data_IF_487365215104
#
_entry.id   IF_487365215104
#
_cell.length_a   1.000
_cell.length_b   1.000
_cell.length_c   1.000
_cell.angle_alpha   90.00
_cell.angle_beta   90.00
_cell.angle_gamma   90.00
#
_symmetry.space_group_name_H-M   'P 1'
#
loop_
_entity.id
_entity.type
_entity.pdbx_description
1 polymer ?
#
# COMPACT_ATOMS: atom_id res chain seq x y z
N UNK A 1 6.83 -17.32 15.33
CA UNK A 1 7.37 -17.33 14.25
C UNK A 1 6.70 -16.50 12.85
N UNK A 2 5.46 -16.73 13.33
CA UNK A 2 4.76 -16.17 12.13
C UNK A 2 4.73 -14.85 11.92
N UNK A 3 4.29 -14.04 13.36
CA UNK A 3 4.11 -12.79 13.39
C UNK A 3 5.38 -12.24 12.59
N UNK A 4 6.64 -12.58 12.89
CA UNK A 4 7.71 -11.87 12.63
C UNK A 4 8.13 -11.70 10.93
N UNK A 5 7.48 -12.99 10.48
CA UNK A 5 7.01 -13.25 8.50
C UNK A 5 6.24 -11.86 8.46
N UNK A 6 4.99 -12.45 9.03
CA UNK A 6 3.91 -11.16 8.70
C UNK A 6 4.04 -9.90 8.74
N UNK A 7 5.04 -9.41 9.64
CA UNK A 7 5.56 -7.95 9.60
C UNK A 7 6.36 -7.97 8.19
N UNK A 8 7.58 -8.87 8.04
CA UNK A 8 8.61 -8.26 6.82
C UNK A 8 7.74 -8.39 5.77
N UNK A 9 6.61 -9.38 5.49
CA UNK A 9 5.78 -9.11 4.36
C UNK A 9 4.84 -8.00 4.77
N UNK A 10 4.32 -7.55 5.38
CA UNK A 10 3.81 -5.64 5.15
C UNK A 10 5.01 -4.85 4.89
N UNK A 11 6.14 -4.74 5.49
CA UNK A 11 7.45 -3.88 5.25
C UNK A 11 7.67 -4.26 3.64
N UNK A 12 8.10 -5.42 3.21
CA UNK A 12 8.06 -5.39 1.60
C UNK A 12 6.98 -4.73 1.15
N UNK A 13 4.74 -4.72 1.28
CA UNK A 13 4.14 -4.16 0.39
C UNK A 13 4.19 -2.58 0.74
N UNK A 14 4.86 -2.01 2.16
CA UNK A 14 5.34 -0.58 1.88
C UNK A 14 6.33 -0.55 0.88
N UNK A 15 7.39 -0.82 0.87
CA UNK A 15 8.51 -0.76 0.28
C UNK A 15 7.74 -0.73 -1.11
N UNK A 16 6.88 -1.13 -1.95
CA UNK A 16 6.82 -1.34 -3.05
C UNK A 16 6.77 -2.59 -3.59
N UNK A 17 7.28 -3.43 -2.84
CA UNK A 17 8.07 -5.05 -3.65
C UNK A 17 6.83 -5.79 -3.25
N UNK A 18 5.45 -5.69 -4.20
CA UNK A 18 4.29 -6.48 -3.76
C UNK A 18 4.68 -8.14 -3.59
N UNK A 19 6.03 -8.29 -5.08
CA UNK A 19 6.41 -10.17 -5.45
C UNK A 19 7.00 -10.63 -3.88
N UNK A 20 8.01 -9.84 -3.31
CA UNK A 20 8.53 -10.36 -1.46
C UNK A 20 7.40 -10.60 -0.81
N UNK A 21 6.39 -9.36 -0.83
CA UNK A 21 5.61 -8.94 0.46
C UNK A 21 4.72 -10.30 -0.13
N UNK A 22 4.16 -11.07 -1.35
CA UNK A 22 3.24 -11.78 -1.35
C UNK A 22 3.82 -13.75 -1.38
N UNK A 23 4.83 -13.21 -0.85
CA UNK A 23 5.70 -14.58 -0.87
C UNK A 23 5.88 -14.96 0.74
N UNK A 24 6.50 -13.85 1.60
CA UNK A 24 6.52 -13.70 2.62
C UNK A 24 5.20 -14.00 3.78
N UNK A 25 4.04 -13.28 3.27
CA UNK A 25 2.63 -13.10 3.76
C UNK A 25 2.07 -14.59 3.74
N UNK A 26 2.16 -15.46 2.18
CA UNK A 26 1.70 -16.93 2.26
C UNK A 26 2.49 -17.76 2.97
N UNK A 27 3.97 -17.38 3.00
CA UNK A 27 4.65 -18.11 4.63
C UNK A 27 3.76 -18.05 5.88
N UNK A 28 3.53 -16.82 6.16
CA UNK A 28 3.07 -16.11 7.04
C UNK A 28 1.56 -17.41 7.27
N UNK A 29 0.50 -16.98 6.69
CA UNK A 29 -0.46 -17.69 6.72
C UNK A 29 -0.25 -19.45 6.73
N UNK A 30 0.76 -19.85 6.09
CA UNK A 30 0.89 -21.07 5.99
C UNK A 30 1.06 -22.13 7.45
N UNK A 31 1.92 -20.78 7.64
CA UNK A 31 2.95 -21.07 9.54
C UNK A 31 1.23 -20.86 10.43
N UNK A 32 0.63 -20.37 10.27
CA UNK A 32 -0.39 -19.52 11.06
C UNK A 32 -1.57 -19.58 10.18
N UNK A 33 -2.56 -20.26 9.83
CA UNK A 33 -3.79 -20.50 9.05
C UNK A 33 -4.88 -18.87 9.92
N UNK A 34 -4.77 -18.89 11.28
CA UNK A 34 -5.78 -18.64 11.65
C UNK A 34 -4.76 -16.16 12.15
N UNK A 35 -3.97 -16.65 11.76
CA UNK A 35 -3.23 -15.04 11.53
C UNK A 35 -4.05 -14.13 10.84
N UNK A 36 -4.98 -13.47 11.11
CA UNK A 36 -6.08 -12.28 10.51
C UNK A 36 -5.34 -11.11 9.31
N UNK A 37 -4.20 -10.59 10.27
CA UNK A 37 -3.51 -9.47 9.73
C UNK A 37 -2.75 -10.10 8.56
N UNK A 38 -2.12 -11.15 8.58
CA UNK A 38 -1.36 -11.73 7.62
C UNK A 38 -2.48 -11.89 6.26
N UNK A 39 -3.40 -12.12 6.55
CA UNK A 39 -4.61 -12.24 5.43
C UNK A 39 -4.82 -11.43 4.94
N UNK A 40 -5.35 -10.87 5.69
CA UNK A 40 -5.66 -9.11 5.47
C UNK A 40 -4.52 -8.15 4.18
N UNK A 41 -3.50 -8.32 5.07
CA UNK A 41 -2.41 -7.84 4.14
C UNK A 41 -2.12 -8.63 2.70
N UNK A 42 -2.32 -9.63 2.86
CA UNK A 42 -1.92 -10.89 2.16
C UNK A 42 -2.97 -10.37 0.39
N UNK A 43 -4.28 -9.43 1.17
CA UNK A 43 -4.99 -9.29 -0.16
C UNK A 43 -4.27 -7.84 -1.19
N UNK A 44 -3.89 -7.15 -0.66
CA UNK A 44 -2.77 -6.10 -1.19
C UNK A 44 -1.53 -6.97 -2.07
N UNK A 45 -1.28 -7.87 -1.72
CA UNK A 45 -0.13 -7.97 -2.36
C UNK A 45 -0.46 -9.27 -3.16
N UNK A 46 -1.81 -9.84 -3.50
CA UNK A 46 -2.20 -10.10 -4.94
C UNK A 46 -2.67 -9.64 -6.04
N UNK A 47 -2.50 -10.28 -7.17
CA UNK A 47 -2.90 -9.13 -8.95
C UNK A 47 -3.88 -9.34 -8.70
N UNK A 48 -4.74 -11.06 -9.03
CA UNK A 48 -5.52 -11.37 -8.91
C UNK A 48 -6.99 -11.14 -8.54
N UNK A 49 -8.41 -10.40 -8.70
CA UNK A 49 -9.14 -10.40 -8.02
C UNK A 49 -9.65 -11.29 -7.44
N UNK A 50 -9.58 -12.60 -7.92
CA UNK A 50 -9.92 -13.86 -6.87
C UNK A 50 -8.92 -14.36 -5.85
N UNK A 51 -7.97 -14.33 -5.86
CA UNK A 51 -7.03 -14.55 -4.65
C UNK A 51 -6.98 -13.60 -3.81
N UNK A 52 -7.41 -12.11 -4.29
CA UNK A 52 -7.78 -10.81 -3.14
C UNK A 52 -9.23 -11.43 -2.39
N UNK A 53 -10.18 -11.52 -3.02
CA UNK A 53 -11.38 -12.18 -2.53
C UNK A 53 -11.27 -12.96 -1.62
N UNK A 54 -10.21 -14.41 -1.64
CA UNK A 54 -10.13 -15.64 -1.11
C UNK A 54 -9.53 -15.18 0.16
N UNK A 55 -8.63 -14.48 0.12
CA UNK A 55 -7.83 -13.72 1.12
C UNK A 55 -8.82 -12.85 2.15
N UNK A 56 -9.47 -11.83 1.64
CA UNK A 56 -10.60 -11.24 2.52
C UNK A 56 -11.70 -12.40 2.76
N UNK A 57 -12.34 -13.28 2.52
CA UNK A 57 -13.15 -13.71 2.47
C UNK A 57 -12.71 -14.77 3.91
N UNK A 58 -11.41 -15.50 3.64
CA UNK A 58 -10.40 -15.86 5.05
C UNK A 58 -10.35 -14.89 5.81
N UNK A 59 -9.88 -13.84 5.98
CA UNK A 59 -9.97 -12.81 6.78
C UNK A 59 -11.33 -12.71 8.00
N UNK A 60 -12.49 -12.57 7.08
CA UNK A 60 -14.06 -12.80 7.93
C UNK A 60 -14.21 -13.97 8.36
N UNK A 61 -13.51 -15.36 7.97
CA UNK A 61 -13.48 -16.31 8.59
C UNK A 61 -13.25 -16.45 9.86
N UNK A 62 -12.10 -15.49 10.42
CA UNK A 62 -11.28 -15.73 11.45
C UNK A 62 -11.99 -14.77 12.64
N UNK A 63 -12.41 -13.44 11.51
CA UNK A 63 -13.21 -11.75 12.39
C UNK A 63 -14.25 -11.71 11.37
N UNK A 64 -15.95 -12.00 11.90
CA UNK A 64 -16.44 -11.53 10.59
C UNK A 64 -16.63 -9.55 11.51
N UNK A 65 -16.40 -9.26 12.23
CA UNK A 65 -16.02 -7.83 12.86
C UNK A 65 -15.32 -6.94 11.75
N UNK A 66 -14.32 -7.55 11.04
CA UNK A 66 -12.93 -6.54 10.25
C UNK A 66 -13.69 -5.86 9.26
N UNK A 67 -13.78 -4.44 9.18
CA UNK A 67 -14.25 -3.55 8.54
C UNK A 67 -13.43 -3.80 7.02
N UNK A 68 -12.12 -4.18 7.41
CA UNK A 68 -10.75 -3.97 6.12
C UNK A 68 -11.84 -5.02 5.10
N UNK A 69 -11.78 -6.45 6.07
CA UNK A 69 -12.18 -7.35 4.88
C UNK A 69 -13.28 -7.03 4.03
N UNK A 70 -14.62 -6.79 4.62
CA UNK A 70 -15.93 -6.17 4.81
C UNK A 70 -15.72 -4.98 3.04
N UNK A 71 -14.91 -3.88 3.30
CA UNK A 71 -14.85 -2.76 2.88
C UNK A 71 -14.61 -2.91 1.58
N UNK A 72 -12.66 -3.84 1.40
CA UNK A 72 -11.91 -4.47 0.63
C UNK A 72 -12.85 -5.51 -0.54
N UNK A 73 -13.95 -6.39 -0.19
CA UNK A 73 -15.02 -7.28 -0.82
C UNK A 73 -16.07 -6.52 -1.18
N UNK A 74 -16.58 -5.47 -0.48
CA UNK A 74 -17.30 -4.49 -1.77
C UNK A 74 -16.86 -3.79 -2.73
N UNK A 75 -15.29 -3.51 -2.84
CA UNK A 75 -15.03 -2.92 -3.66
C UNK A 75 -14.73 -4.16 -4.60
N UNK A 76 -14.51 -4.84 -5.11
CA UNK A 76 -13.70 -5.64 -5.87
C UNK A 76 -15.76 -6.14 -7.00
N UNK A 77 -15.11 -6.60 -7.84
CA UNK A 77 -16.11 -6.66 -9.23
C UNK A 77 -16.62 -8.34 -8.30
N UNK A 78 -18.36 -7.83 -8.93
CA UNK A 78 -18.86 -9.17 -8.71
C UNK A 78 -18.24 -10.35 -9.21
N UNK A 79 -18.32 -11.38 -8.40
CA UNK A 79 -17.82 -12.79 -8.66
C UNK A 79 -18.38 -13.72 -9.70
N UNK A 80 -17.63 -13.38 -10.93
CA UNK A 80 -17.86 -13.68 -12.29
C UNK A 80 -17.00 -15.20 -12.34
N UNK A 81 -17.59 -15.89 -11.94
CA UNK A 81 -17.15 -17.78 -11.34
C UNK A 81 -15.53 -17.45 -11.47
N UNK A 82 -15.16 -18.78 -10.83
CA UNK A 82 -13.63 -19.30 -10.48
C UNK A 82 -13.01 -18.45 -11.33
N UNK A 83 -11.07 -18.38 -11.08
CA UNK A 83 -10.32 -18.06 -11.47
C UNK A 83 -10.29 -19.52 -11.99
N UNK A 84 -9.54 -19.62 -13.38
CA UNK A 84 -9.88 -20.99 -13.16
C UNK A 84 -8.76 -21.73 -12.71
N UNK A 85 -8.52 -22.49 -11.80
CA UNK A 85 -7.48 -23.58 -11.94
C UNK A 85 -7.07 -24.14 -13.27
N UNK A 86 -5.95 -24.72 -13.35
CA UNK A 86 -5.99 -24.50 -14.60
C UNK A 86 -6.52 -26.03 -15.55
N UNK A 87 -7.73 -25.68 -15.57
CA UNK A 87 -8.95 -26.86 -16.51
C UNK A 87 -8.08 -27.89 -17.14
N UNK A 88 -8.19 -28.99 -17.41
CA UNK A 88 -7.15 -29.84 -18.43
C UNK A 88 -7.47 -29.07 -19.79
N UNK A 89 -6.37 -28.98 -20.32
CA UNK A 89 -6.59 -28.31 -21.35
C UNK A 89 -7.96 -29.54 -22.32
N UNK A 90 -8.96 -28.49 -23.19
CA UNK A 90 -9.77 -28.77 -23.45
C UNK A 90 -9.42 -30.39 -24.80
N UNK A 91 -10.52 -31.24 -24.34
CA UNK A 91 -9.73 -32.97 -24.66
C UNK A 91 -9.95 -32.53 -26.14
N UNK A 92 -9.96 -31.58 -26.69
CA UNK A 92 -10.99 -31.85 -28.06
C UNK A 92 -9.54 -30.87 -29.09
N UNK A 93 -8.33 -31.06 -28.75
CA UNK A 93 -7.22 -30.58 -29.75
C UNK A 93 -6.24 -31.37 -29.70
N UNK A 94 -6.37 -32.61 -28.53
CA UNK A 94 -5.08 -33.55 -28.78
C UNK A 94 -5.59 -34.99 -29.48
N UNK A 95 -5.66 -35.12 -30.47
CA UNK A 95 -5.70 -35.95 -31.75
C UNK A 95 -4.24 -37.20 -31.16
N UNK A 96 -4.94 -38.30 -30.88
CA UNK A 96 -4.26 -39.39 -30.74
C UNK A 96 -2.61 -39.57 -30.56
N UNK A 97 -1.95 -39.68 -29.90
CA UNK A 97 -1.06 -40.20 -29.70
C UNK A 97 -0.12 -40.22 -28.12
N UNK A 98 -0.86 -41.10 -27.19
CA UNK A 98 0.63 -41.87 -26.86
C UNK A 98 -0.44 -42.53 -25.87
N UNK A 99 -0.40 -43.83 -25.99
CA UNK A 99 -0.76 -44.82 -25.19
C UNK A 99 0.40 -44.97 -24.45
N UNK A 100 -0.46 -45.80 -22.50
CA UNK A 100 -0.03 -45.99 -21.62
C UNK A 100 1.46 -47.18 -21.70
N UNK A 101 2.13 -46.31 -21.87
CA UNK A 101 3.44 -47.41 -21.31
C UNK A 101 3.72 -47.26 -19.50
N UNK A 102 4.13 -48.82 -19.18
CA UNK A 102 3.66 -48.68 -18.39
C UNK A 102 5.54 -50.46 -17.93
N UNK A 103 5.99 -49.94 -16.60
CA UNK A 103 7.05 -50.85 -16.48
C UNK A 103 7.29 -51.60 -15.08
N UNK A 104 7.80 -52.49 -15.15
CA UNK A 104 8.03 -53.06 -13.55
C UNK A 104 8.40 -51.83 -12.15
N UNK A 105 7.59 -52.11 -11.34
CA UNK A 105 8.71 -51.27 -10.08
C UNK A 105 9.92 -52.36 -9.71
N UNK A 106 10.68 -51.89 -9.84
CA UNK A 106 12.23 -52.69 -9.40
C UNK A 106 12.68 -52.93 -7.86
N UNK A 107 11.72 -52.60 -7.24
CA UNK A 107 11.30 -53.00 -5.66
C UNK A 107 9.87 -53.96 -5.66
N UNK A 108 9.04 -53.73 -5.71
CA UNK A 108 7.71 -54.48 -5.22
C UNK A 108 7.25 -55.79 -6.68
N UNK A 109 8.16 -55.73 -7.53
CA UNK A 109 7.41 -56.16 -8.91
C UNK A 109 6.24 -55.63 -9.40
N UNK A 110 5.12 -54.71 -9.08
CA UNK A 110 4.05 -54.20 -9.24
C UNK A 110 4.17 -53.66 -10.53
N UNK A 111 3.21 -53.54 -11.65
CA UNK A 111 2.80 -52.99 -12.61
C UNK A 111 2.95 -51.83 -12.33
N UNK A 112 3.17 -50.29 -13.07
CA UNK A 112 3.45 -48.85 -12.58
C UNK A 112 3.53 -48.57 -14.17
N UNK A 113 3.32 -46.79 -13.97
CA UNK A 113 3.36 -46.22 -15.35
C UNK A 113 4.82 -46.28 -15.52
N UNK A 114 5.09 -45.96 -16.71
CA UNK A 114 6.62 -45.79 -16.73
C UNK A 114 7.19 -44.75 -16.36
N UNK A 115 6.71 -43.36 -16.25
CA UNK A 115 7.05 -42.19 -15.83
C UNK A 115 6.58 -42.12 -14.47
N UNK A 116 6.28 -42.95 -13.80
CA UNK A 116 6.56 -43.36 -12.10
C UNK A 116 7.57 -43.27 -11.72
N UNK A 117 7.63 -41.88 -10.85
CA UNK A 117 9.12 -41.00 -10.07
C UNK A 117 8.73 -42.14 -8.22
N UNK A 118 7.89 -42.25 -8.02
CA UNK A 118 7.32 -43.22 -6.55
C UNK A 118 6.47 -44.39 -7.16
N UNK A 119 6.60 -45.64 -6.66
CA UNK A 119 5.62 -46.56 -6.85
C UNK A 119 4.65 -46.35 -5.71
N UNK A 120 3.40 -46.20 -6.10
CA UNK A 120 2.09 -46.18 -5.42
C UNK A 120 2.42 -47.51 -4.27
N UNK A 121 2.77 -48.66 -4.78
CA UNK A 121 2.34 -49.71 -4.00
C UNK A 121 3.22 -49.80 -3.17
N UNK A 122 4.67 -49.98 -3.12
CA UNK A 122 5.43 -49.93 -1.97
C UNK A 122 6.30 -48.56 -1.53
N UNK A 123 6.13 -47.16 -2.07
CA UNK A 123 6.32 -46.24 -1.67
C UNK A 123 7.83 -45.74 -1.82
N UNK A 124 7.94 -46.69 -2.21
CA UNK A 124 9.59 -46.22 -2.75
C UNK A 124 10.07 -45.46 -3.80
N UNK A 125 11.07 -44.57 -4.25
CA UNK A 125 11.44 -43.50 -5.18
C UNK A 125 12.35 -44.47 -6.16
N UNK A 126 11.50 -44.56 -7.35
CA UNK A 126 12.26 -44.83 -8.60
C UNK A 126 13.17 -44.28 -9.32
N UNK A 127 13.22 -43.03 -8.75
CA UNK A 127 14.85 -41.66 -9.69
C UNK A 127 16.43 -42.45 -9.49
N UNK A 128 16.09 -43.41 -8.29
CA UNK A 128 17.40 -44.10 -7.43
C UNK A 128 17.08 -45.64 -7.36
N UNK A 129 17.20 -45.92 -8.51
CA UNK A 129 17.62 -47.63 -8.68
C UNK A 129 17.96 -48.07 -10.06
N UNK A 130 19.70 -48.45 -10.16
CA UNK A 130 19.55 -49.51 -9.20
C UNK A 130 21.55 -49.36 -9.12
N UNK A 131 22.18 -49.70 -8.19
CA UNK A 131 23.55 -49.72 -7.49
C UNK A 131 23.69 -51.62 -8.29
N UNK A 132 24.54 -51.06 -9.71
CA UNK A 132 25.28 -52.59 -9.69
C UNK A 132 25.95 -53.64 -9.14
N UNK A 133 25.45 -54.83 -8.47
CA UNK A 133 26.61 -55.91 -7.64
C UNK A 133 26.97 -56.85 -8.59
N UNK A 134 28.42 -56.91 -8.86
CA UNK A 134 29.16 -57.74 -9.75
C UNK A 134 30.45 -57.43 -9.46
N UNK A 135 31.48 -57.92 -8.95
CA UNK A 135 32.87 -58.48 -8.66
C UNK A 135 33.16 -58.76 -10.16
N UNK A 136 34.23 -58.93 -10.45
CA UNK A 136 35.50 -59.69 -10.19
C UNK A 136 37.00 -58.61 -10.73
N UNK A 137 37.88 -58.56 -9.75
CA UNK A 137 39.39 -58.46 -10.26
C UNK A 137 39.70 -57.15 -11.02
N UNK A 138 40.77 -56.28 -9.62
CA UNK A 138 42.22 -55.87 -10.46
C UNK A 138 43.26 -56.63 -11.23
N UNK A 139 44.11 -56.03 -12.13
CA UNK A 139 45.47 -55.18 -12.01
C UNK A 139 45.58 -53.55 -12.31
N UNK A 140 45.98 -53.32 -11.72
CA UNK A 140 47.24 -52.78 -11.31
C UNK A 140 47.88 -52.12 -12.72
N UNK A 141 48.98 -50.91 -12.24
CA UNK A 141 49.95 -50.63 -12.85
C UNK A 141 49.88 -49.44 -14.29
N UNK A 142 50.01 -48.32 -14.40
CA UNK A 142 51.26 -47.99 -13.83
C UNK A 142 50.78 -45.95 -13.65
N UNK A 143 51.72 -44.95 -13.34
CA UNK A 143 52.02 -43.85 -12.87
C UNK A 143 51.40 -43.02 -14.79
N UNK A 144 51.29 -41.56 -14.32
CA UNK A 144 52.06 -40.57 -14.68
C UNK A 144 50.99 -39.11 -14.25
N UNK A 145 51.74 -38.48 -13.15
CA UNK A 145 51.64 -36.65 -13.49
C UNK A 145 51.71 -36.03 -13.94
N UNK A 146 50.87 -35.36 -14.20
CA UNK A 146 50.66 -33.65 -14.54
C UNK A 146 50.06 -32.59 -14.20
N UNK A 147 50.10 -31.82 -13.28
CA UNK A 147 50.56 -30.07 -13.00
C UNK A 147 48.76 -28.86 -13.37
N UNK A 148 48.63 -28.86 -12.25
CA UNK A 148 48.30 -27.32 -12.34
C UNK A 148 48.17 -26.32 -13.33
N UNK A 149 47.20 -25.79 -14.50
CA UNK A 149 46.95 -24.77 -14.40
C UNK A 149 45.68 -24.79 -16.05
N UNK A 150 44.78 -24.53 -15.62
CA UNK A 150 44.26 -23.71 -16.06
C UNK A 150 42.87 -23.10 -15.81
N UNK A 151 43.23 -22.20 -14.71
CA UNK A 151 41.59 -21.08 -13.85
C UNK A 151 42.35 -20.18 -15.10
N UNK A 152 41.23 -19.71 -15.85
CA UNK A 152 41.50 -18.17 -16.70
C UNK A 152 40.66 -18.13 -17.54
N UNK A 153 39.67 -17.36 -17.40
CA UNK A 153 38.69 -16.76 -18.60
C UNK A 153 37.59 -16.54 -19.06
N UNK A 154 36.46 -15.82 -18.11
CA UNK A 154 35.71 -15.69 -18.83
C UNK A 154 34.98 -13.88 -17.89
N UNK A 155 35.32 -12.93 -18.60
CA UNK A 155 34.87 -11.31 -18.25
C UNK A 155 34.28 -11.28 -19.36
N UNK A 156 32.66 -11.15 -19.17
CA UNK A 156 32.02 -10.33 -20.11
C UNK A 156 32.00 -9.25 -19.90
N UNK A 157 32.03 -8.48 -20.42
CA UNK A 157 31.79 -6.70 -20.60
C UNK A 157 30.96 -6.14 -20.74
N UNK A 158 30.59 -4.67 -20.48
CA UNK A 158 30.11 -4.07 -19.89
C UNK A 158 28.68 -3.33 -20.88
N UNK A 159 27.65 -3.77 -20.88
CA UNK A 159 26.29 -3.50 -21.65
C UNK A 159 26.71 -1.69 -21.53
N UNK A 160 26.42 -1.53 -22.99
CA UNK A 160 25.86 -0.05 -23.29
C UNK A 160 24.41 0.66 -23.00
N UNK A 161 24.34 1.11 -22.26
CA UNK A 161 23.26 1.90 -22.39
C UNK A 161 22.68 2.82 -23.28
N UNK A 162 21.84 2.71 -24.79
CA UNK A 162 21.31 3.41 -25.35
C UNK A 162 20.90 5.00 -24.93
N UNK A 163 21.88 6.37 -25.10
CA UNK A 163 21.50 7.31 -25.22
C UNK A 163 20.07 8.01 -26.12
N UNK A 164 19.29 8.03 -25.65
CA UNK A 164 18.42 9.01 -26.87
C UNK A 164 18.00 10.15 -26.19
N UNK A 165 17.75 11.37 -27.46
CA UNK A 165 17.68 12.73 -27.33
C UNK A 165 16.59 13.65 -26.54
N UNK A 166 16.86 14.01 -25.95
CA UNK A 166 15.52 14.92 -25.03
C UNK A 166 15.13 16.08 -25.65
N UNK A 167 15.62 16.52 -27.04
CA UNK A 167 14.70 17.36 -28.04
C UNK A 167 13.78 16.75 -28.82
N UNK A 168 13.44 15.50 -29.02
CA UNK A 168 12.22 15.06 -29.82
C UNK A 168 10.96 15.05 -28.54
N UNK A 169 11.09 14.79 -27.80
CA UNK A 169 9.71 14.72 -26.58
C UNK A 169 9.44 16.33 -26.21
N UNK A 170 10.38 17.04 -26.05
CA UNK A 170 9.84 18.68 -25.83
C UNK A 170 8.78 19.09 -27.13
N UNK A 171 8.86 18.74 -28.22
CA UNK A 171 8.06 19.06 -29.10
C UNK A 171 6.66 18.73 -29.06
N UNK A 172 6.95 17.42 -29.08
CA UNK A 172 5.42 16.57 -28.73
C UNK A 172 4.81 17.17 -27.57
N UNK A 173 5.29 17.72 -26.69
CA UNK A 173 4.47 17.95 -25.25
C UNK A 173 3.80 19.67 -25.92
N UNK A 174 4.43 20.21 -26.64
CA UNK A 174 3.96 21.95 -27.34
C UNK A 174 2.85 21.44 -28.00
N UNK A 175 2.81 20.70 -28.96
CA UNK A 175 1.77 20.48 -29.44
C UNK A 175 0.22 20.56 -29.33
N UNK A 176 0.17 19.25 -28.45
CA UNK A 176 -0.38 19.29 -27.39
C UNK A 176 -1.37 19.93 -26.55
N UNK A 177 -0.15 21.30 -25.74
CA UNK A 177 -0.81 22.15 -25.26
C UNK A 177 -1.37 23.60 -26.17
N UNK A 178 -0.75 23.53 -27.48
CA UNK A 178 -1.34 24.78 -28.38
C UNK A 178 -3.17 24.26 -28.99
N UNK A 179 -3.09 22.72 -29.01
CA UNK A 179 -4.71 22.41 -29.63
C UNK A 179 -5.61 22.29 -28.43
N UNK A 180 -4.96 22.39 -27.26
CA UNK A 180 -6.09 22.52 -26.08
C UNK A 180 -6.81 23.84 -25.39
N UNK A 181 -5.80 24.84 -26.26
CA UNK A 181 -6.87 25.69 -26.05
C UNK A 181 -7.73 26.89 -26.87
N UNK A 182 -8.01 26.42 -27.99
CA UNK A 182 -9.15 27.05 -28.82
C UNK A 182 -10.26 26.45 -28.89
N UNK A 183 -11.08 25.82 -26.79
CA UNK A 183 -12.31 25.09 -26.97
C UNK A 183 -13.15 26.07 -25.82
N UNK A 184 -12.74 27.30 -25.83
CA UNK A 184 -12.86 28.13 -24.57
C UNK A 184 -13.22 29.50 -24.99
N UNK A 185 -14.25 29.63 -25.97
CA UNK A 185 -15.11 30.79 -25.69
C UNK A 185 -16.13 31.14 -26.53
N UNK A 186 -17.34 31.62 -26.11
CA UNK A 186 -18.75 31.25 -25.95
C UNK A 186 -19.33 31.34 -24.76
N UNK A 187 -20.03 32.04 -24.15
CA UNK A 187 -21.27 33.03 -24.65
C UNK A 187 -21.91 34.01 -23.45
N UNK A 188 -21.85 34.92 -23.52
CA UNK A 188 -22.66 35.71 -22.87
C UNK A 188 -22.96 36.70 -23.80
N UNK A 189 -24.44 37.18 -24.36
CA UNK A 189 -25.73 37.32 -25.21
C UNK A 189 -26.51 38.18 -24.06
N UNK A 190 -27.15 39.74 -24.87
CA UNK A 190 -28.26 39.91 -24.36
C UNK A 190 -28.62 40.65 -22.65
N UNK A 191 -29.14 42.08 -22.77
CA UNK A 191 -29.61 43.20 -23.37
C UNK A 191 -29.73 44.27 -22.97
N UNK A 192 -29.43 45.53 -23.54
CA UNK A 192 -29.59 46.96 -22.91
C UNK A 192 -30.84 46.96 -22.85
N UNK A 193 -31.08 48.09 -22.20
CA UNK A 193 -32.14 48.93 -22.39
C UNK A 193 -31.94 50.78 -21.14
N UNK A 194 -31.80 51.72 -21.51
CA UNK A 194 -32.24 52.49 -21.74
C UNK A 194 -32.23 53.15 -20.49
N UNK A 195 -31.19 54.05 -19.97
CA UNK A 195 -31.83 56.12 -19.69
C UNK A 195 -32.28 56.69 -18.51
N UNK A 196 -32.12 57.70 -18.46
CA UNK A 196 -32.11 58.63 -17.40
C UNK A 196 -32.20 58.65 -16.24
N UNK A 197 -31.44 60.39 -15.63
CA UNK A 197 -31.19 61.13 -14.83
C UNK A 197 -32.12 60.77 -13.07
N UNK A 198 -31.28 61.61 -12.71
CA UNK A 198 -31.34 62.57 -11.73
C UNK A 198 -30.58 62.21 -11.03
N UNK A 199 -29.71 63.47 -9.94
CA UNK A 199 -29.96 64.18 -8.70
C UNK A 199 -29.17 62.98 -7.64
N UNK A 200 -28.05 63.73 -7.00
CA UNK A 200 -27.11 64.22 -5.84
C UNK A 200 -26.83 63.61 -5.02
N UNK A 201 -25.27 63.28 -4.80
CA UNK A 201 -24.35 62.80 -3.79
C UNK A 201 -25.25 63.15 -2.42
N UNK A 202 -25.22 62.07 -1.48
CA UNK A 202 -24.80 62.62 -0.15
C UNK A 202 -23.32 62.15 -0.06
N UNK A 203 -22.31 63.17 0.20
CA UNK A 203 -20.79 62.91 1.05
C UNK A 203 -21.48 61.89 2.03
N UNK A 204 -20.52 60.43 1.85
CA UNK A 204 -20.21 59.48 2.99
C UNK A 204 -18.76 59.41 3.03
N UNK A 205 -18.64 59.89 4.32
CA UNK A 205 -17.08 59.30 4.56
C UNK A 205 -16.59 58.36 4.60
N UNK A 206 -15.40 58.44 4.17
CA UNK A 206 -14.36 56.94 4.03
C UNK A 206 -14.32 56.05 4.91
N UNK A 207 -15.40 54.82 4.87
CA UNK A 207 -15.04 54.08 5.86
C UNK A 207 -13.54 53.34 5.82
N UNK A 208 -13.35 53.59 6.83
CA UNK A 208 -12.17 52.83 7.32
C UNK A 208 -12.41 51.74 7.08
N UNK A 209 -10.76 51.03 5.72
CA UNK A 209 -11.18 49.55 5.94
C UNK A 209 -10.33 49.08 6.62
N UNK A 210 -11.02 48.15 7.34
CA UNK A 210 -10.39 47.58 8.65
C UNK A 210 -10.01 46.20 7.63
N UNK A 211 -8.72 46.18 8.03
CA UNK A 211 -7.73 44.85 7.39
C UNK A 211 -8.25 43.61 8.43
N UNK A 212 -8.09 42.93 7.73
CA UNK A 212 -8.85 41.75 8.48
C UNK A 212 -7.51 41.38 9.24
N UNK A 213 -7.92 41.94 10.63
CA UNK A 213 -6.30 41.21 11.32
C UNK A 213 -6.67 39.72 11.30
N UNK A 214 -5.05 39.36 11.14
CA UNK A 214 -4.95 37.83 10.84
C UNK A 214 -5.03 37.40 11.91
N UNK A 215 -6.56 36.62 12.73
CA UNK A 215 -6.73 36.09 13.92
C UNK A 215 -5.90 34.93 13.57
N UNK A 216 -5.45 34.84 14.81
CA UNK A 216 -4.32 34.34 15.25
C UNK A 216 -4.97 32.87 15.40
N UNK A 217 -4.34 31.75 14.45
CA UNK A 217 -5.05 30.64 14.45
C UNK A 217 -4.91 29.29 15.53
N UNK A 218 -5.74 29.11 16.36
CA UNK A 218 -5.89 28.55 17.68
C UNK A 218 -4.78 27.62 18.03
N UNK A 219 -4.33 27.28 18.48
CA UNK A 219 -2.77 26.90 19.32
C UNK A 219 -3.22 25.10 19.49
N UNK A 220 -1.97 24.61 20.35
CA UNK A 220 -2.14 23.53 21.34
C UNK A 220 -2.75 24.15 22.50
N UNK A 221 -4.00 23.07 22.73
CA UNK A 221 -4.28 23.08 24.46
C UNK A 221 -5.90 24.09 23.93
N UNK A 222 -5.98 24.52 22.32
CA UNK A 222 -7.45 24.79 22.29
C UNK A 222 -8.50 24.17 21.58
N UNK A 223 -9.74 24.18 22.32
CA UNK A 223 -11.01 23.60 21.58
C UNK A 223 -10.94 24.59 20.10
N UNK A 224 -11.34 23.54 18.69
CA UNK A 224 -11.56 23.96 17.99
C UNK A 224 -12.64 23.66 17.15
N UNK A 225 -13.87 24.14 16.92
CA UNK A 225 -15.09 23.43 16.24
C UNK A 225 -14.98 23.77 14.91
N UNK A 226 -15.21 22.58 14.11
CA UNK A 226 -15.38 22.84 12.55
C UNK A 226 -16.68 21.77 12.55
N UNK A 227 -17.53 22.47 11.76
CA UNK A 227 -18.94 21.76 11.72
C UNK A 227 -19.54 21.57 13.30
N UNK A 228 -20.00 20.22 13.04
CA UNK A 228 -19.95 19.59 14.30
C UNK A 228 -19.02 18.80 14.62
N UNK A 229 -17.70 18.59 14.38
CA UNK A 229 -16.80 17.93 15.27
C UNK A 229 -15.83 18.77 16.24
N UNK A 230 -16.13 18.61 17.08
CA UNK A 230 -14.78 19.24 18.21
C UNK A 230 -13.27 18.70 18.26
N UNK A 231 -12.20 19.41 17.83
CA UNK A 231 -11.15 18.77 18.13
C UNK A 231 -10.37 19.65 18.88
N UNK A 232 -9.12 19.22 19.77
CA UNK A 232 -8.30 19.25 20.94
C UNK A 232 -7.24 18.96 20.63
N UNK A 233 -6.07 19.52 19.98
CA UNK A 233 -5.08 19.15 20.12
C UNK A 233 -4.02 19.13 21.20
N UNK A 234 -4.10 18.12 21.50
CA UNK A 234 -2.77 17.75 23.21
C UNK A 234 -1.26 18.29 23.24
N UNK A 235 -0.88 17.76 22.02
CA UNK A 235 0.40 18.05 21.93
C UNK A 235 1.03 17.75 20.33
N UNK A 236 1.93 18.64 20.19
CA UNK A 236 2.85 18.22 18.77
C UNK A 236 4.34 18.40 18.80
N UNK A 237 5.05 17.26 18.73
CA UNK A 237 6.82 17.26 18.84
C UNK A 237 7.02 16.68 17.73
N UNK A 238 8.50 16.55 17.50
CA UNK A 238 9.26 16.22 16.78
C UNK A 238 10.15 15.11 17.07
N UNK A 239 10.58 14.22 16.02
CA UNK A 239 11.48 12.71 16.68
C UNK A 239 11.98 12.35 15.31
N UNK A 240 12.68 11.37 15.35
CA UNK A 240 13.79 10.88 14.73
C UNK A 240 13.37 9.32 14.60
N UNK A 241 12.60 9.38 15.63
CA UNK A 241 12.28 7.33 15.62
C UNK A 241 10.77 7.66 15.94
N UNK A 242 10.02 6.33 15.94
CA UNK A 242 9.09 5.86 16.52
C UNK A 242 9.74 4.82 17.03
N UNK A 243 9.50 4.27 18.20
CA UNK A 243 9.58 3.25 18.77
C UNK A 243 8.59 2.30 19.79
N UNK A 244 8.07 1.34 18.90
CA UNK A 244 6.74 0.51 19.29
C UNK A 244 7.48 -0.61 20.29
N UNK A 245 6.83 -1.60 20.88
CA UNK A 245 7.29 -2.85 21.73
C UNK A 245 7.85 -3.74 20.83
N UNK A 246 7.70 -3.71 19.58
CA UNK A 246 7.91 -4.39 18.78
C UNK A 246 8.41 -3.88 17.34
N UNK A 247 7.84 -2.78 17.17
CA UNK A 247 9.05 -2.01 15.55
C UNK A 247 9.29 -0.92 15.57
N UNK A 248 10.35 -0.54 14.48
CA UNK A 248 10.83 1.24 14.91
C UNK A 248 10.59 1.52 13.34
N UNK A 249 10.00 2.76 13.15
CA UNK A 249 9.74 3.47 12.46
C UNK A 249 11.19 4.41 12.22
N UNK A 250 11.82 4.50 11.12
CA UNK A 250 12.91 5.46 10.95
C UNK A 250 12.11 6.50 10.18
N UNK A 251 11.84 7.92 10.01
CA UNK A 251 11.46 9.04 8.68
C UNK A 251 12.66 9.14 8.12
N UNK A 252 12.07 9.15 6.46
CA UNK A 252 13.41 9.88 5.37
C UNK A 252 13.33 11.36 5.55
N UNK A 253 13.01 12.35 6.59
CA UNK A 253 13.54 13.14 7.21
C UNK A 253 13.76 13.37 8.76
N UNK A 254 12.46 13.93 9.19
CA UNK A 254 12.01 13.73 10.80
C UNK A 254 10.72 13.77 10.61
N UNK A 255 10.30 12.52 12.01
CA UNK A 255 8.77 12.65 11.94
C UNK A 255 8.02 14.03 12.96
N UNK A 256 6.89 14.80 12.77
CA UNK A 256 5.84 15.53 13.68
C UNK A 256 5.16 14.71 13.75
N UNK A 257 5.17 14.56 14.96
CA UNK A 257 4.09 13.32 15.60
C UNK A 257 2.54 14.43 16.35
N UNK A 258 1.40 14.72 15.73
CA UNK A 258 0.25 15.25 16.43
C UNK A 258 -0.54 14.55 17.03
N UNK A 259 -0.35 14.99 18.69
CA UNK A 259 -1.89 14.35 19.46
C UNK A 259 -2.76 14.97 19.82
N UNK A 260 -3.99 14.75 19.28
CA UNK A 260 -5.59 15.44 19.25
C UNK A 260 -6.43 14.49 19.76
N UNK A 261 -7.51 15.03 20.63
CA UNK A 261 -8.98 14.45 20.81
C UNK A 261 -10.03 15.00 19.59
N UNK A 262 -10.81 13.91 19.31
CA UNK A 262 -11.55 14.64 17.91
C UNK A 262 -12.84 13.68 18.35
N UNK A 263 -14.23 14.88 18.71
CA UNK A 263 -15.53 14.29 19.26
C UNK A 263 -16.49 14.61 18.35
N UNK A 264 -17.33 14.04 18.14
CA UNK A 264 -18.23 13.86 16.91
C UNK A 264 -19.19 14.43 17.97
N UNK A 265 -19.88 15.61 17.64
CA UNK A 265 -20.65 16.07 18.25
C UNK A 265 -22.28 16.43 17.18
N UNK A 266 -22.29 15.43 16.21
CA UNK A 266 -23.34 14.90 15.39
C UNK A 266 -24.20 14.16 15.91
N UNK A 267 -25.72 13.94 15.09
CA UNK A 267 -26.39 12.65 15.60
C UNK A 267 -26.43 11.74 14.29
N UNK A 268 -25.22 11.21 13.76
CA UNK A 268 -25.19 9.83 13.52
C UNK A 268 -23.80 9.77 13.44
N UNK A 269 -23.56 8.30 13.12
CA UNK A 269 -22.00 7.83 13.59
C UNK A 269 -21.15 8.42 12.08
N UNK A 270 -19.84 8.77 12.37
CA UNK A 270 -19.29 9.53 11.31
C UNK A 270 -18.02 8.93 11.10
N UNK A 271 -17.34 9.02 9.83
CA UNK A 271 -15.90 8.54 9.34
C UNK A 271 -14.53 9.25 10.12
N UNK A 272 -14.17 8.88 10.83
CA UNK A 272 -12.59 9.56 11.14
C UNK A 272 -12.26 9.76 10.01
N UNK A 273 -11.58 11.01 8.65
CA UNK A 273 -10.36 10.92 8.27
C UNK A 273 -9.56 11.12 8.37
N UNK A 274 -8.05 10.82 8.26
CA UNK A 274 -6.69 11.64 8.44
C UNK A 274 -6.69 13.44 8.17
N UNK A 275 -6.27 13.71 9.24
CA UNK A 275 -6.15 15.21 8.54
C UNK A 275 -4.85 15.61 8.15
N UNK A 276 -4.59 16.16 7.30
CA UNK A 276 -3.50 16.90 6.94
C UNK A 276 -2.63 17.75 7.82
N UNK A 277 -1.46 18.10 7.51
CA UNK A 277 -0.74 19.39 8.43
C UNK A 277 -0.33 20.24 7.07
N UNK A 278 -0.10 21.62 7.31
CA UNK A 278 0.21 22.35 6.42
C UNK A 278 1.59 23.05 7.33
N UNK A 279 2.65 23.29 6.66
CA UNK A 279 3.95 23.89 6.75
C UNK A 279 3.98 25.82 6.86
N UNK A 280 4.81 26.35 6.82
CA UNK A 280 4.59 27.50 6.90
C UNK A 280 4.55 28.17 5.28
N UNK A 281 4.78 27.83 4.26
CA UNK A 281 4.56 27.88 2.75
C UNK A 281 3.43 27.65 2.30
N UNK A 282 2.55 26.83 3.13
CA UNK A 282 1.12 26.04 2.76
C UNK A 282 0.97 25.02 2.20
N UNK A 283 2.19 24.40 2.05
CA UNK A 283 2.55 22.63 1.49
C UNK A 283 1.66 21.87 2.43
N UNK A 284 0.97 20.99 2.17
CA UNK A 284 0.46 19.90 2.46
C UNK A 284 1.03 18.67 2.82
N UNK A 285 0.79 17.67 3.55
CA UNK A 285 1.55 16.74 3.97
C UNK A 285 0.64 15.92 4.73
N UNK A 286 0.51 14.98 4.08
CA UNK A 286 -0.43 13.77 4.61
C UNK A 286 0.59 12.81 5.41
N UNK A 287 -0.56 11.54 6.30
CA UNK A 287 0.27 11.22 7.41
C UNK A 287 0.86 10.00 6.99
N UNK A 288 1.91 9.48 7.54
CA UNK A 288 3.28 8.73 6.92
C UNK A 288 2.32 7.79 7.45
N UNK A 289 1.62 6.25 6.51
CA UNK A 289 1.26 5.22 6.56
C UNK A 289 2.17 4.45 6.90
N UNK A 290 3.45 4.55 7.18
CA UNK A 290 4.46 3.58 7.53
C UNK A 290 4.02 3.57 9.03
N UNK A 291 4.21 4.99 9.92
CA UNK A 291 4.49 4.95 11.07
C UNK A 291 3.14 5.00 11.64
N UNK A 292 1.69 5.24 11.08
CA UNK A 292 0.17 4.89 11.65
C UNK A 292 0.09 3.56 12.12
N UNK A 293 0.51 2.81 11.01
CA UNK A 293 0.21 1.37 11.36
C UNK A 293 1.44 0.68 12.48
N UNK A 294 2.33 1.37 12.63
CA UNK A 294 3.04 1.04 13.66
C UNK A 294 2.87 1.45 15.18
N UNK A 295 1.90 2.23 14.85
CA UNK A 295 1.60 3.43 16.42
C UNK A 295 -0.05 2.38 16.25
N UNK A 296 -1.06 2.38 15.54
CA UNK A 296 -2.12 1.94 15.65
C UNK A 296 -2.50 0.64 16.29
N UNK A 297 -1.32 -0.25 16.97
CA UNK A 297 -1.71 -0.99 18.09
C UNK A 297 -2.25 -0.06 19.57
N UNK A 298 -1.39 1.09 19.73
CA UNK A 298 -1.66 1.52 21.45
C UNK A 298 -3.37 2.62 20.97
N UNK A 299 -3.63 3.32 19.92
CA UNK A 299 -4.57 4.40 19.33
C UNK A 299 -4.94 4.33 17.82
N UNK A 300 -5.65 3.74 17.28
CA UNK A 300 -5.69 3.77 16.17
C UNK A 300 -7.05 4.73 15.64
N UNK A 301 -6.88 5.16 14.63
CA UNK A 301 -7.59 6.42 14.37
C UNK A 301 -8.18 6.61 12.71
N UNK A 302 -7.46 5.70 12.17
CA UNK A 302 -7.97 5.72 10.95
C UNK A 302 -8.63 4.88 10.23
N UNK A 303 -10.04 5.39 9.52
CA UNK A 303 -11.21 4.39 9.19
C UNK A 303 -11.87 4.22 10.52
N UNK A 304 -11.62 4.79 11.72
CA UNK A 304 -12.64 4.65 12.73
C UNK A 304 -13.71 5.97 12.34
N UNK A 305 -15.00 5.19 12.82
CA UNK A 305 -16.25 5.77 13.20
C UNK A 305 -17.16 6.47 14.18
N UNK A 306 -16.63 7.36 14.43
CA UNK A 306 -17.16 8.03 15.82
C UNK A 306 -19.13 8.19 16.06
N UNK A 307 -19.71 7.36 16.72
CA UNK A 307 -21.06 7.78 17.33
C UNK A 307 -21.03 9.06 17.84
N UNK A 308 -22.35 9.68 17.73
CA UNK A 308 -23.00 10.47 18.44
C UNK A 308 -22.13 10.72 19.88
N UNK A 309 -21.93 12.36 19.99
CA UNK A 309 -21.06 12.38 21.45
C UNK A 309 -19.74 11.75 21.73
N UNK A 310 -19.11 10.21 20.80
CA UNK A 310 -17.80 9.73 21.43
C UNK A 310 -16.75 10.42 21.45
N UNK A 311 -15.63 10.42 21.92
CA UNK A 311 -14.16 11.14 21.91
C UNK A 311 -13.48 10.27 21.41
N UNK A 312 -12.40 10.15 20.71
CA UNK A 312 -11.59 9.55 20.89
C UNK A 312 -9.58 10.02 20.65
N UNK A 313 -9.26 10.12 21.05
CA UNK A 313 -7.78 9.75 21.42
C UNK A 313 -6.76 9.75 20.18
N UNK A 314 -6.47 10.44 19.37
CA UNK A 314 -5.41 10.30 18.07
C UNK A 314 -4.30 10.74 17.86
N UNK A 315 -3.41 10.34 17.51
CA UNK A 315 -1.67 10.39 17.23
C UNK A 315 -1.88 9.95 15.94
N UNK A 316 -1.43 11.61 14.73
CA UNK A 316 -0.86 11.30 13.45
C UNK A 316 0.18 11.65 13.50
N UNK A 317 0.89 11.01 12.65
CA UNK A 317 2.44 11.02 11.98
C UNK A 317 2.59 11.48 10.97
N UNK A 318 3.48 12.60 10.87
CA UNK A 318 3.66 13.15 9.48
C UNK A 318 5.36 12.55 9.03
N UNK A 319 6.18 11.89 7.75
CA UNK A 319 7.46 12.25 7.64
C UNK A 319 7.95 13.63 6.70
N UNK A 320 8.09 14.30 7.40
CA UNK A 320 8.48 15.97 7.05
C UNK A 320 10.00 16.13 6.80
N UNK A 321 10.08 17.17 5.91
CA UNK A 321 12.08 17.12 5.12
C UNK A 321 12.68 17.45 6.74
N UNK A 322 14.10 16.21 6.45
CA UNK A 322 15.00 17.00 7.78
C UNK A 322 15.29 18.52 7.54
N UNK A 323 15.82 18.57 9.14
CA UNK A 323 16.13 19.90 9.46
C UNK A 323 14.72 21.23 9.58
N UNK A 324 14.27 20.70 9.52
CA UNK A 324 12.66 21.40 10.02
C UNK A 324 12.65 21.56 11.21
N UNK A 325 12.58 22.52 12.33
CA UNK A 325 12.19 22.72 13.20
C UNK A 325 10.58 22.76 14.13
N UNK A 326 9.76 22.93 13.45
CA UNK A 326 8.26 23.06 13.41
C UNK A 326 7.70 23.97 13.38
N UNK A 327 8.32 25.20 12.83
CA UNK A 327 8.05 26.44 13.22
C UNK A 327 6.98 26.58 11.61
N UNK A 328 6.02 27.23 12.45
CA UNK A 328 4.91 28.01 11.22
C UNK A 328 3.85 26.12 10.90
N UNK A 329 4.18 25.17 11.34
CA UNK A 329 3.01 24.26 11.07
C UNK A 329 2.00 24.36 12.03
N UNK A 330 1.01 23.54 10.97
CA UNK A 330 -0.29 23.54 10.77
C UNK A 330 -0.91 22.43 11.23
N UNK A 331 -2.26 21.67 11.51
CA UNK A 331 -3.26 20.78 11.88
C UNK A 331 -4.26 21.36 10.87
N UNK A 332 -4.67 20.95 9.59
CA UNK A 332 -5.87 21.09 9.19
C UNK A 332 -6.76 20.13 9.45
N UNK A 333 -7.54 20.56 10.35
CA UNK A 333 -8.60 19.67 11.29
C UNK A 333 -10.06 19.74 10.26
N UNK A 334 -10.48 18.59 9.76
CA UNK A 334 -11.56 18.30 8.74
C UNK A 334 -12.85 18.09 10.10
N UNK A 335 -14.00 18.23 9.51
CA UNK A 335 -15.24 17.70 9.99
C UNK A 335 -15.46 16.43 9.32
N UNK A 336 -15.96 15.46 10.60
CA UNK A 336 -16.22 14.20 10.50
C UNK A 336 -17.18 13.92 9.17
N UNK A 337 -16.73 12.98 8.35
CA UNK A 337 -17.67 12.77 6.68
C UNK A 337 -16.69 12.77 5.68
N UNK A 338 -16.95 12.89 4.59
CA UNK A 338 -15.85 12.77 3.54
C UNK A 338 -16.46 14.62 2.77
N UNK A 339 -17.15 15.05 3.12
CA UNK A 339 -17.13 16.61 2.84
C UNK A 339 -17.65 17.17 3.83
N UNK A 340 -16.86 17.99 4.37
CA UNK A 340 -17.08 18.92 5.29
C UNK A 340 -16.18 20.69 5.31
N UNK A 341 -16.48 21.08 6.33
CA UNK A 341 -15.61 22.70 6.72
C UNK A 341 -13.99 21.89 6.87
N UNK A 342 -13.35 23.17 7.01
CA UNK A 342 -11.69 22.53 7.63
C UNK A 342 -11.53 23.86 8.47
N UNK A 343 -10.86 24.20 9.16
CA UNK A 343 -9.95 25.01 10.36
C UNK A 343 -8.41 24.26 10.45
N UNK A 344 -7.94 25.37 10.54
CA UNK A 344 -6.31 25.55 10.57
C UNK A 344 -6.10 25.77 12.56
N UNK A 345 -5.33 24.60 12.90
CA UNK A 345 -4.71 24.49 14.05
C UNK A 345 -3.18 24.74 14.24
N UNK A 346 -2.56 25.60 14.97
CA UNK A 346 -1.20 26.06 14.88
C UNK A 346 -0.23 25.11 16.11
N UNK A 347 0.48 24.54 15.74
CA UNK A 347 0.85 23.59 15.86
C UNK A 347 2.28 23.21 16.85
N UNK A 348 2.61 25.40 17.52
CA UNK A 348 3.61 25.96 17.86
C UNK A 348 3.27 25.84 19.26
N UNK A 349 3.39 25.33 20.60
CA UNK A 349 3.36 26.17 21.75
C UNK A 349 4.02 27.56 22.28
#
# INVERSE_FOLDING_TARGET
MSSIITAAGIAALKAGDKAQARVLLLQAVKDDPNDELAWLWLSGSVELDGQRRDALERVLAINPANEGARKGLALLPPSSSPSPLPSPLPEALISQQQVDAAKKCPYCAETIKAEAVICRFCGKDLSIAAPQVGSTSIPEESQEVLTLSQVTSSLGGPQKTKKSNPLKTILLLLIVLSCGFIYFLGDIGSKSNNSAENSRSPVVAPVAVIEPTAELAPGIGSTVQVGATEWYVTDAFLTDALTGDTFSARPSGIFLVVEARVTNGGDQAESLVSPKTLDADGREYEVSGEADVILANDRPCVFERLNPGATKTCRFVYDIPAGNDGSGWSLQADELGIFGETATIALQK
#
